data_IF_583952523349
#
_entry.id   IF_583952523349
#
_cell.length_a   1.000
_cell.length_b   1.000
_cell.length_c   1.000
_cell.angle_alpha   90.00
_cell.angle_beta   90.00
_cell.angle_gamma   90.00
#
_symmetry.space_group_name_H-M   'P 1'
#
loop_
_entity.id
_entity.type
_entity.pdbx_description
1 polymer ?
#
# COMPACT_ATOMS: atom_id res chain seq x y z
N UNK A 1 -48.19 23.10 64.61
CA UNK A 1 -46.83 22.64 65.18
C UNK A 1 -46.28 21.83 63.96
N UNK A 2 -45.26 21.68 63.68
CA UNK A 2 -44.20 22.58 63.28
C UNK A 2 -43.29 22.07 62.46
N UNK A 3 -42.30 23.10 61.99
CA UNK A 3 -40.82 23.16 62.45
C UNK A 3 -40.47 21.90 61.74
N UNK A 4 -39.26 21.86 61.05
CA UNK A 4 -38.06 22.70 61.06
C UNK A 4 -37.18 21.98 59.92
N UNK A 5 -36.27 22.75 59.27
CA UNK A 5 -35.10 22.83 58.83
C UNK A 5 -34.33 21.36 59.01
N UNK A 6 -33.11 21.08 57.92
CA UNK A 6 -31.88 21.98 57.44
C UNK A 6 -30.81 21.31 56.84
N UNK A 7 -30.64 21.24 55.96
CA UNK A 7 -29.09 21.96 55.53
C UNK A 7 -28.34 20.33 55.50
N UNK A 8 -27.10 20.65 54.44
CA UNK A 8 -25.79 20.50 54.01
C UNK A 8 -24.72 18.72 54.30
N UNK A 9 -24.17 18.60 53.37
CA UNK A 9 -23.39 18.55 53.17
C UNK A 9 -22.62 17.39 54.12
N UNK A 10 -22.24 16.11 53.52
CA UNK A 10 -20.91 15.55 53.88
C UNK A 10 -20.41 14.66 52.80
N UNK A 11 -19.24 15.29 52.05
CA UNK A 11 -18.74 14.80 51.44
C UNK A 11 -17.47 13.55 51.99
N UNK A 12 -17.37 12.34 51.60
CA UNK A 12 -16.66 11.49 52.07
C UNK A 12 -16.05 10.54 50.75
N UNK A 13 -14.62 10.76 50.41
CA UNK A 13 -14.08 10.33 49.61
C UNK A 13 -13.63 9.07 49.70
N UNK A 14 -13.46 8.09 48.19
CA UNK A 14 -12.85 6.82 48.27
C UNK A 14 -13.36 6.18 47.45
N UNK A 15 -12.84 5.48 46.77
CA UNK A 15 -11.39 5.30 46.19
C UNK A 15 -11.29 4.92 44.94
N UNK A 16 -10.14 5.57 43.73
CA UNK A 16 -9.71 5.24 43.21
C UNK A 16 -9.27 4.09 43.43
N UNK A 17 -9.74 2.47 42.85
CA UNK A 17 -9.19 0.99 42.12
C UNK A 17 -9.19 0.81 40.90
N UNK A 18 -7.54 1.44 40.75
CA UNK A 18 -7.21 0.41 39.67
C UNK A 18 -7.48 -0.73 39.41
N UNK A 19 -8.27 -0.71 38.39
CA UNK A 19 -8.24 -2.27 37.66
C UNK A 19 -7.81 -2.29 36.02
N UNK A 20 -7.05 -1.97 35.60
CA UNK A 20 -6.59 -2.75 34.07
C UNK A 20 -5.49 -3.73 34.41
N UNK A 21 -4.88 -3.60 35.15
CA UNK A 21 -3.14 -4.59 35.60
C UNK A 21 -3.80 -6.17 35.30
N UNK A 22 -4.93 -6.37 36.09
CA UNK A 22 -4.77 -8.07 35.88
C UNK A 22 -5.26 -8.66 35.29
N UNK A 23 -6.42 -8.05 34.39
CA UNK A 23 -6.20 -8.32 33.02
C UNK A 23 -5.25 -7.73 31.52
N UNK A 24 -4.14 -7.21 32.03
CA UNK A 24 -2.98 -7.27 30.98
C UNK A 24 -2.20 -8.82 31.75
N UNK A 25 -2.29 -8.62 33.04
CA UNK A 25 -0.83 -9.70 33.58
C UNK A 25 -2.16 -10.80 33.14
N UNK A 26 -2.98 -10.78 33.77
CA UNK A 26 -3.39 -12.88 32.55
C UNK A 26 -3.51 -12.99 31.33
N UNK A 27 -3.61 -11.97 30.39
CA UNK A 27 -3.30 -11.69 28.62
C UNK A 27 -2.27 -12.21 28.94
N UNK A 28 -0.84 -11.44 29.28
CA UNK A 28 0.53 -12.05 28.72
C UNK A 28 1.08 -13.24 29.73
N UNK A 29 0.24 -13.30 30.88
CA UNK A 29 0.58 -14.68 31.31
C UNK A 29 0.20 -16.05 30.32
N UNK A 30 -1.46 -16.01 29.69
CA UNK A 30 -1.77 -16.76 28.41
C UNK A 30 -1.04 -16.83 27.63
N UNK A 31 -0.26 -15.97 27.29
CA UNK A 31 0.41 -15.49 25.75
C UNK A 31 1.81 -16.33 26.21
N UNK A 32 2.19 -16.37 27.00
CA UNK A 32 3.44 -16.64 27.92
C UNK A 32 3.15 -18.06 27.57
N UNK A 33 2.51 -18.81 28.30
CA UNK A 33 2.52 -20.19 28.44
C UNK A 33 1.66 -21.24 27.28
N UNK A 34 1.32 -19.87 26.55
CA UNK A 34 0.94 -20.65 24.94
C UNK A 34 2.67 -20.55 24.20
N UNK A 35 3.49 -19.45 24.63
CA UNK A 35 4.31 -19.34 23.45
C UNK A 35 5.64 -20.82 23.90
N UNK A 36 5.58 -20.79 25.26
CA UNK A 36 6.24 -21.91 25.79
C UNK A 36 5.57 -23.05 25.62
N UNK A 37 4.23 -23.55 25.12
CA UNK A 37 3.68 -24.80 24.82
C UNK A 37 4.23 -24.88 23.38
N UNK A 38 4.45 -23.95 22.47
CA UNK A 38 4.27 -23.88 20.84
C UNK A 38 6.20 -24.17 21.11
N UNK A 39 7.12 -23.92 21.64
CA UNK A 39 8.53 -24.08 22.08
C UNK A 39 8.56 -25.80 22.04
N UNK A 40 7.98 -26.14 22.97
CA UNK A 40 8.22 -27.25 23.78
C UNK A 40 7.37 -28.56 22.39
N UNK A 41 6.86 -28.21 21.87
CA UNK A 41 6.23 -29.31 20.80
C UNK A 41 6.77 -28.97 19.37
N UNK A 42 8.00 -28.11 19.42
CA UNK A 42 8.91 -27.99 18.12
C UNK A 42 10.10 -28.95 18.56
N UNK A 43 10.36 -29.37 20.13
CA UNK A 43 11.94 -30.17 20.30
C UNK A 43 11.27 -31.53 20.55
N UNK A 44 10.00 -31.77 19.65
CA UNK A 44 10.16 -33.58 19.87
C UNK A 44 10.39 -34.38 18.63
N UNK A 45 10.35 -33.89 17.45
CA UNK A 45 10.86 -34.54 16.37
C UNK A 45 12.10 -34.12 15.77
N UNK A 46 13.36 -34.71 16.29
CA UNK A 46 14.93 -35.06 15.16
C UNK A 46 15.23 -34.13 14.27
N UNK A 47 16.08 -33.13 15.11
CA UNK A 47 17.10 -32.44 14.15
C UNK A 47 17.17 -30.73 14.79
N UNK A 48 18.31 -31.14 15.57
CA UNK A 48 19.56 -29.46 15.87
C UNK A 48 18.90 -29.03 14.66
N UNK A 49 19.46 -27.74 14.91
CA UNK A 49 19.02 -26.92 13.94
C UNK A 49 17.55 -25.86 13.52
N UNK A 50 17.54 -25.33 14.12
CA UNK A 50 16.22 -23.76 13.49
C UNK A 50 15.91 -22.97 14.09
N UNK A 51 16.39 -22.43 15.82
CA UNK A 51 15.32 -21.76 16.19
C UNK A 51 15.86 -20.10 15.93
N UNK A 52 17.05 -20.49 15.47
CA UNK A 52 17.11 -18.79 14.72
C UNK A 52 16.37 -18.64 13.24
N UNK A 53 15.48 -19.90 12.64
CA UNK A 53 14.47 -19.64 11.87
C UNK A 53 13.68 -19.50 11.97
N UNK A 54 12.97 -20.19 13.11
CA UNK A 54 12.04 -20.19 13.42
C UNK A 54 10.98 -18.99 14.02
N UNK A 55 12.22 -18.37 14.69
CA UNK A 55 12.17 -16.82 14.85
C UNK A 55 12.22 -15.56 13.43
N UNK A 56 13.04 -15.84 12.63
CA UNK A 56 12.68 -15.20 11.81
C UNK A 56 11.32 -15.16 10.41
N UNK A 57 11.23 -16.30 10.87
CA UNK A 57 9.64 -16.32 10.35
C UNK A 57 8.41 -15.63 10.83
N UNK A 58 8.83 -15.87 12.54
CA UNK A 58 7.64 -15.25 13.21
C UNK A 58 7.65 -13.56 12.79
N UNK A 59 8.62 -12.73 12.98
CA UNK A 59 8.93 -11.37 12.41
C UNK A 59 8.36 -10.93 11.15
N UNK A 60 8.33 -11.77 10.26
CA UNK A 60 7.78 -11.30 9.03
C UNK A 60 5.84 -10.99 9.23
N UNK A 61 5.51 -11.94 10.14
CA UNK A 61 4.22 -12.32 10.21
C UNK A 61 3.56 -10.64 10.91
N UNK A 62 4.92 -10.24 11.56
CA UNK A 62 3.98 -8.80 12.56
C UNK A 62 4.06 -7.73 11.36
N UNK A 63 5.09 -7.35 10.30
CA UNK A 63 4.72 -6.17 9.64
C UNK A 63 3.68 -6.18 8.85
N UNK A 64 3.01 -7.28 8.36
CA UNK A 64 2.39 -7.05 7.10
C UNK A 64 0.88 -7.02 8.26
N UNK A 65 0.96 -7.06 9.84
CA UNK A 65 -0.75 -6.93 10.55
C UNK A 65 -0.87 -5.70 11.05
N UNK A 66 -0.05 -4.59 10.58
CA UNK A 66 -0.20 -3.01 11.21
C UNK A 66 -0.88 -1.94 10.15
N UNK A 67 -1.01 -3.20 8.77
CA UNK A 67 -2.04 -2.84 7.60
C UNK A 67 -3.19 -3.77 7.71
N UNK A 68 -4.23 -3.07 8.66
CA UNK A 68 -5.55 -4.00 8.36
C UNK A 68 -6.07 -4.47 6.97
N UNK A 69 -5.75 -4.74 6.21
CA UNK A 69 -6.68 -5.87 4.99
C UNK A 69 -7.42 -7.29 5.46
N UNK A 70 -8.10 -7.35 6.39
CA UNK A 70 -9.00 -8.27 6.20
C UNK A 70 -9.56 -8.49 4.33
N UNK A 71 -9.19 -9.59 4.56
CA UNK A 71 -10.46 -10.29 3.85
C UNK A 71 -9.81 -11.11 3.18
N UNK A 72 -9.89 -12.89 3.69
CA UNK A 72 -10.23 -14.13 2.66
C UNK A 72 -11.71 -13.41 1.84
N UNK A 73 -11.47 -12.92 0.96
CA UNK A 73 -12.81 -13.20 -0.92
C UNK A 73 -11.56 -12.94 -1.75
N UNK A 74 -12.19 -14.04 -3.03
CA UNK A 74 -11.17 -13.57 -4.27
C UNK A 74 -10.59 -12.29 -4.54
N UNK A 75 -9.79 -11.68 -4.52
CA UNK A 75 -9.15 -10.71 -5.00
C UNK A 75 -9.71 -10.17 -6.14
N UNK A 76 -10.66 -9.20 -6.35
CA UNK A 76 -11.16 -8.71 -7.61
C UNK A 76 -10.19 -7.74 -8.06
N UNK A 77 -8.92 -7.20 -7.26
CA UNK A 77 -7.84 -6.12 -7.39
C UNK A 77 -6.60 -6.77 -7.83
N UNK A 78 -6.13 -6.11 -8.53
CA UNK A 78 -4.54 -5.49 -9.30
C UNK A 78 -3.83 -4.53 -8.72
N UNK A 79 -2.70 -5.26 -7.85
CA UNK A 79 -1.93 -4.29 -7.31
C UNK A 79 -0.81 -3.99 -8.40
N UNK A 80 -0.73 -2.96 -9.11
CA UNK A 80 0.75 -2.18 -10.35
C UNK A 80 1.30 -1.29 -10.07
N UNK A 81 2.78 -1.10 -10.39
CA UNK A 81 3.17 0.56 -10.19
C UNK A 81 2.69 0.78 -11.89
N UNK A 82 2.24 2.03 -11.76
CA UNK A 82 2.25 2.74 -12.79
C UNK A 82 3.02 3.62 -13.41
N UNK A 83 3.71 3.87 -13.85
CA UNK A 83 4.61 4.71 -14.89
C UNK A 83 4.70 5.51 -16.30
N UNK A 84 4.64 6.98 -16.01
CA UNK A 84 4.04 7.90 -17.07
C UNK A 84 5.67 7.84 -17.93
N UNK A 85 5.01 8.03 -19.37
CA UNK A 85 6.47 8.01 -20.35
C UNK A 85 6.70 9.46 -20.53
N UNK A 86 7.61 10.09 -21.34
CA UNK A 86 7.54 11.45 -21.49
C UNK A 86 6.71 12.08 -23.28
N UNK A 87 6.79 10.70 -23.71
CA UNK A 87 6.27 10.79 -24.84
C UNK A 87 5.97 9.44 -26.15
N UNK A 88 5.55 9.23 -26.65
CA UNK A 88 5.37 8.05 -27.30
C UNK A 88 6.43 7.35 -28.46
N UNK A 89 7.40 8.33 -28.60
CA UNK A 89 8.04 7.23 -29.01
C UNK A 89 9.92 6.62 -28.56
N UNK A 90 9.28 6.10 -27.25
CA UNK A 90 10.44 5.44 -26.47
C UNK A 90 9.93 4.10 -26.93
N UNK A 91 10.86 3.62 -27.54
CA UNK A 91 11.78 2.27 -27.36
C UNK A 91 11.76 1.73 -26.13
N UNK A 92 12.72 2.02 -25.97
CA UNK A 92 13.46 1.62 -24.30
C UNK A 92 13.07 1.84 -23.31
N UNK A 93 12.96 1.53 -22.00
CA UNK A 93 13.17 1.97 -20.85
C UNK A 93 13.80 2.84 -20.61
N UNK A 94 13.67 4.42 -19.87
CA UNK A 94 14.62 5.08 -19.75
C UNK A 94 15.36 4.56 -18.25
N UNK A 95 16.65 5.13 -18.23
CA UNK A 95 17.76 4.53 -17.06
C UNK A 95 17.43 4.68 -15.65
N UNK A 96 17.61 4.64 -15.07
CA UNK A 96 17.74 4.46 -13.57
C UNK A 96 17.75 5.96 -12.62
N UNK A 97 18.30 6.55 -13.05
CA UNK A 97 18.47 8.34 -12.85
C UNK A 97 17.62 9.15 -13.91
N UNK A 98 18.00 8.82 -15.50
CA UNK A 98 16.53 9.42 -15.60
C UNK A 98 14.86 9.15 -15.33
N UNK A 99 14.14 7.75 -15.08
CA UNK A 99 13.31 7.63 -14.42
C UNK A 99 13.37 8.49 -13.09
N UNK A 100 13.86 8.69 -12.46
CA UNK A 100 14.07 9.43 -10.86
C UNK A 100 13.46 11.04 -11.36
N UNK A 101 14.83 11.77 -12.34
CA UNK A 101 14.11 12.80 -13.16
C UNK A 101 12.92 13.22 -13.76
N UNK A 102 12.62 11.95 -14.33
CA UNK A 102 11.39 12.33 -14.90
C UNK A 102 9.71 12.38 -13.58
N UNK A 103 10.29 11.51 -12.47
CA UNK A 103 9.33 11.48 -11.02
C UNK A 103 9.47 12.79 -10.28
N UNK A 104 10.60 13.43 -10.46
CA UNK A 104 10.60 14.60 -9.81
C UNK A 104 10.14 15.55 -10.66
N UNK A 105 9.98 15.42 -12.15
CA UNK A 105 9.18 16.57 -12.76
C UNK A 105 7.62 16.48 -13.09
N UNK A 106 6.88 15.21 -12.24
CA UNK A 106 5.43 14.91 -12.03
C UNK A 106 5.37 14.08 -13.31
N UNK A 107 6.48 13.78 -13.76
CA UNK A 107 5.93 12.17 -15.10
C UNK A 107 6.60 11.32 -14.21
N UNK A 108 6.57 9.46 -14.80
CA UNK A 108 6.98 8.38 -13.96
C UNK A 108 6.33 8.21 -13.36
N UNK A 109 6.39 7.90 -12.02
CA UNK A 109 5.35 6.95 -10.63
C UNK A 109 4.57 8.59 -10.23
N UNK A 110 3.25 7.87 -10.21
CA UNK A 110 2.31 8.57 -9.49
C UNK A 110 2.73 9.07 -8.05
N UNK A 111 2.12 10.47 -8.22
CA UNK A 111 2.30 11.43 -7.20
C UNK A 111 1.54 10.58 -5.42
N UNK A 112 0.76 10.11 -5.71
CA UNK A 112 0.21 9.13 -4.52
C UNK A 112 1.04 7.61 -4.56
N UNK A 113 1.61 7.29 -5.68
CA UNK A 113 2.47 5.67 -5.50
C UNK A 113 3.66 6.52 -4.54
N UNK A 114 4.61 7.34 -4.69
CA UNK A 114 5.42 8.09 -4.23
C UNK A 114 5.15 8.66 -2.76
N UNK A 115 3.74 9.45 -2.18
CA UNK A 115 4.04 9.77 -0.86
C UNK A 115 3.42 8.40 -0.01
N UNK A 116 2.24 7.29 -0.45
CA UNK A 116 2.02 6.42 0.41
C UNK A 116 3.16 5.13 0.58
N UNK A 117 4.31 5.39 -0.56
CA UNK A 117 4.50 4.31 -0.89
C UNK A 117 4.43 2.48 -1.42
N UNK A 118 2.52 3.09 -1.86
CA UNK A 118 1.80 1.64 -2.38
C UNK A 118 1.76 2.24 -4.20
N UNK A 119 1.54 -0.01 -4.22
CA UNK A 119 1.68 0.31 -5.52
C UNK A 119 -0.01 0.75 -6.16
N UNK A 120 -0.47 1.08 -6.98
CA UNK A 120 -1.70 0.91 -7.41
C UNK A 120 -2.74 0.12 -7.93
N UNK A 121 -3.56 0.11 -7.11
CA UNK A 121 -4.80 -0.68 -6.91
C UNK A 121 -5.79 -0.63 -7.81
N UNK A 122 -5.89 -1.60 -8.56
CA UNK A 122 -6.99 -1.34 -10.36
C UNK A 122 -7.84 -2.87 -9.88
N UNK A 123 -8.91 -2.62 -9.85
CA UNK A 123 -10.22 -3.54 -9.59
C UNK A 123 -10.04 -4.01 -11.63
N UNK A 124 -10.55 -5.53 -11.41
CA UNK A 124 -10.53 -6.07 -12.35
C UNK A 124 -11.70 -6.15 -13.14
N UNK A 125 -12.42 -5.62 -12.30
CA UNK A 125 -14.21 -5.84 -12.69
C UNK A 125 -14.52 -4.26 -13.76
N UNK A 126 -13.43 -3.79 -13.81
CA UNK A 126 -13.37 -2.11 -14.41
C UNK A 126 -13.71 -2.30 -15.60
N UNK A 127 -14.74 -1.57 -16.35
CA UNK A 127 -14.30 -1.86 -17.79
C UNK A 127 -13.01 -0.18 -18.38
N UNK A 128 -13.04 -0.35 -19.18
CA UNK A 128 -11.54 0.12 -20.13
C UNK A 128 -11.80 1.58 -19.37
N UNK A 129 -13.13 1.96 -19.87
CA UNK A 129 -13.42 2.99 -19.12
C UNK A 129 -13.19 3.86 -17.94
N UNK A 130 -13.46 3.08 -16.57
CA UNK A 130 -12.87 3.25 -15.62
C UNK A 130 -11.12 3.30 -15.07
N UNK A 131 -10.83 2.41 -16.04
CA UNK A 131 -9.33 1.72 -16.02
C UNK A 131 -8.63 3.40 -16.42
N UNK A 132 -8.91 4.03 -17.85
CA UNK A 132 -8.75 5.03 -18.57
C UNK A 132 -8.94 6.55 -17.03
N UNK A 133 -10.15 6.39 -16.87
CA UNK A 133 -10.38 7.56 -15.95
C UNK A 133 -9.61 7.39 -14.50
N UNK A 134 -9.00 6.24 -13.87
CA UNK A 134 -8.07 6.37 -12.94
C UNK A 134 -6.92 6.82 -13.06
N UNK A 135 -6.01 6.17 -14.79
CA UNK A 135 -5.01 6.59 -15.16
C UNK A 135 -4.86 7.98 -14.78
N UNK A 136 -5.95 9.00 -15.37
CA UNK A 136 -5.77 10.28 -15.70
C UNK A 136 -5.98 10.71 -13.75
N UNK A 137 -6.75 10.45 -13.06
CA UNK A 137 -6.58 10.71 -11.93
C UNK A 137 -5.15 10.12 -10.96
N UNK A 138 -4.48 9.60 -11.59
CA UNK A 138 -3.29 9.15 -11.16
C UNK A 138 -2.16 10.36 -11.57
N UNK A 139 -2.55 11.15 -12.79
CA UNK A 139 -1.22 11.78 -13.31
C UNK A 139 -1.78 13.13 -13.35
N UNK A 140 -2.46 13.95 -12.53
CA UNK A 140 -3.47 15.48 -12.36
C UNK A 140 -2.60 16.57 -13.30
N UNK A 141 -1.26 16.31 -13.29
CA UNK A 141 -0.84 17.47 -13.60
C UNK A 141 -0.73 17.07 -15.11
N UNK A 142 -0.94 16.69 -15.64
CA UNK A 142 -1.09 15.95 -17.25
C UNK A 142 -2.48 15.71 -17.65
N UNK A 143 -3.00 16.30 -19.07
CA UNK A 143 -4.35 16.10 -19.10
C UNK A 143 -3.74 14.87 -20.27
N UNK A 144 -3.93 13.75 -19.64
CA UNK A 144 -4.30 12.66 -20.85
C UNK A 144 -5.63 12.00 -20.96
N UNK A 145 -6.09 12.83 -21.02
CA UNK A 145 -7.42 12.83 -21.66
C UNK A 145 -7.81 13.52 -22.48
N UNK A 146 -7.13 14.55 -22.79
CA UNK A 146 -6.92 15.30 -23.98
C UNK A 146 -5.85 14.94 -25.09
N UNK A 147 -4.87 14.78 -24.64
CA UNK A 147 -3.44 13.90 -25.02
C UNK A 147 -3.89 12.85 -25.89
N UNK A 148 -4.76 11.65 -25.32
CA UNK A 148 -4.68 10.13 -25.13
C UNK A 148 -3.35 9.60 -25.11
N UNK A 149 -3.61 8.25 -24.48
CA UNK A 149 -2.39 7.37 -24.25
C UNK A 149 -2.98 6.15 -24.71
N UNK A 150 -1.48 5.67 -24.65
CA UNK A 150 -1.45 3.88 -25.05
C UNK A 150 -0.95 2.83 -23.48
N UNK A 151 -1.30 2.03 -23.54
CA UNK A 151 -0.74 1.45 -22.04
C UNK A 151 0.23 0.17 -22.78
N UNK A 152 1.34 0.28 -21.56
CA UNK A 152 2.52 -0.87 -22.31
C UNK A 152 3.17 -1.46 -21.35
N UNK A 153 4.23 -2.14 -21.61
CA UNK A 153 4.69 -3.14 -20.69
C UNK A 153 6.15 -3.30 -20.93
N UNK A 154 7.09 -3.16 -20.49
CA UNK A 154 8.57 -3.55 -20.36
C UNK A 154 8.94 -5.05 -20.47
N UNK A 155 9.39 -5.48 -21.59
CA UNK A 155 9.39 -6.92 -22.02
C UNK A 155 11.13 -7.60 -21.04
N UNK A 156 11.43 -8.57 -21.39
CA UNK A 156 13.25 -9.07 -20.44
C UNK A 156 14.00 -8.54 -21.05
N UNK A 157 14.05 -7.83 -22.36
CA UNK A 157 15.26 -6.92 -23.11
C UNK A 157 14.52 -5.38 -22.81
N UNK A 158 14.27 -4.55 -21.59
CA UNK A 158 13.78 -3.39 -21.60
C UNK A 158 13.10 -2.62 -22.68
N UNK A 159 12.38 -3.38 -23.74
CA UNK A 159 11.88 -2.74 -24.55
C UNK A 159 10.41 -2.66 -24.14
N UNK A 160 10.21 -1.97 -24.80
CA UNK A 160 8.73 -1.18 -24.61
C UNK A 160 7.53 -1.80 -25.45
N UNK A 161 6.87 -2.50 -25.29
CA UNK A 161 5.39 -2.68 -26.00
C UNK A 161 4.16 -3.08 -25.65
N UNK A 162 3.46 -2.03 -26.50
CA UNK A 162 2.06 -1.28 -26.28
C UNK A 162 1.14 -2.84 -26.18
N UNK A 163 0.63 -2.33 -25.53
CA UNK A 163 -0.45 -3.66 -24.91
C UNK A 163 -1.79 -3.39 -25.27
N UNK A 164 -2.16 -3.86 -26.06
CA UNK A 164 -3.98 -3.70 -26.22
C UNK A 164 -4.62 -4.93 -25.76
N UNK A 165 -5.41 -4.82 -24.79
CA UNK A 165 -6.48 -5.83 -24.14
C UNK A 165 -8.02 -5.19 -24.09
N UNK A 166 -8.79 -6.09 -24.14
CA UNK A 166 -10.42 -6.01 -24.24
C UNK A 166 -11.06 -5.49 -23.07
N UNK A 167 -10.16 -6.43 -22.13
CA UNK A 167 -10.67 -6.12 -20.90
C UNK A 167 -9.13 -6.23 -19.66
N UNK A 168 -9.92 -5.38 -18.40
CA UNK A 168 -8.40 -5.08 -17.58
C UNK A 168 -8.25 -6.76 -16.97
N UNK A 169 -9.07 -7.91 -17.11
CA UNK A 169 -8.50 -9.43 -16.67
C UNK A 169 -7.05 -9.45 -17.97
N UNK A 170 -7.56 -9.17 -18.63
CA UNK A 170 -6.74 -9.61 -19.80
C UNK A 170 -5.67 -8.70 -19.91
N UNK A 171 -5.22 -7.09 -19.35
CA UNK A 171 -4.43 -6.38 -19.19
C UNK A 171 -4.27 -7.12 -18.46
N UNK A 172 -3.89 -7.57 -17.02
CA UNK A 172 -3.71 -8.51 -15.97
C UNK A 172 -3.00 -9.17 -16.05
N UNK A 173 -3.59 -10.27 -16.90
CA UNK A 173 -2.43 -11.83 -18.07
C UNK A 173 -1.44 -11.26 -18.62
N UNK A 174 -1.76 -10.21 -19.27
CA UNK A 174 -0.60 -10.03 -20.06
C UNK A 174 0.89 -8.83 -19.68
N UNK A 175 0.70 -8.17 -18.43
CA UNK A 175 1.50 -7.04 -17.60
C UNK A 175 2.00 -7.89 -16.84
N UNK A 176 1.04 -8.88 -15.71
CA UNK A 176 1.36 -9.69 -14.74
C UNK A 176 1.95 -9.30 -13.28
N UNK A 177 3.23 -9.46 -13.29
CA UNK A 177 3.60 -8.43 -11.95
C UNK A 177 4.51 -7.71 -12.79
N UNK A 178 4.69 -6.96 -13.91
CA UNK A 178 5.31 -5.99 -14.45
C UNK A 178 5.08 -5.06 -14.25
N UNK A 179 5.16 -3.64 -14.07
CA UNK A 179 5.08 -2.30 -13.98
C UNK A 179 4.25 -2.10 -15.07
N UNK A 180 3.10 -1.37 -15.04
CA UNK A 180 2.31 -0.49 -16.14
C UNK A 180 2.96 0.53 -16.54
N UNK A 181 3.16 0.84 -17.79
CA UNK A 181 3.38 2.04 -19.02
C UNK A 181 2.51 2.66 -19.83
N UNK A 182 2.43 4.00 -19.03
CA UNK A 182 1.44 4.87 -19.90
C UNK A 182 2.15 5.32 -20.68
N UNK A 183 1.84 5.68 -22.03
CA UNK A 183 2.36 6.09 -23.31
C UNK A 183 1.48 7.36 -23.61
N UNK A 184 1.91 8.54 -23.34
CA UNK A 184 1.11 9.08 -23.89
C UNK A 184 1.14 9.89 -25.33
N UNK A 185 0.45 9.85 -26.26
CA UNK A 185 0.09 10.42 -27.78
C UNK A 185 0.99 11.30 -28.41
N UNK A 186 1.08 12.21 -27.38
CA UNK A 186 1.96 13.69 -27.54
C UNK A 186 2.93 13.64 -26.44
N UNK A 187 3.81 14.44 -27.00
CA UNK A 187 5.02 14.65 -25.87
C UNK A 187 4.38 15.96 -24.51
N UNK A 188 4.85 14.66 -23.96
CA UNK A 188 4.12 15.59 -21.98
C UNK A 188 5.40 16.10 -21.72
N UNK A 189 5.49 17.71 -22.06
CA UNK A 189 6.60 18.61 -21.05
C UNK A 189 6.56 18.06 -20.10
N UNK A 190 7.55 18.25 -19.09
CA UNK A 190 7.77 18.20 -17.67
C UNK A 190 7.43 19.46 -17.19
N UNK A 191 6.21 19.58 -16.39
CA UNK A 191 5.76 20.77 -15.25
C UNK A 191 7.02 20.72 -14.43
N UNK A 192 8.23 21.96 -15.13
CA UNK A 192 9.09 22.23 -13.60
C UNK A 192 8.15 22.62 -12.33
N UNK A 193 8.20 21.48 -11.22
CA UNK A 193 7.82 22.26 -9.96
C UNK A 193 9.33 23.21 -9.88
N UNK A 194 8.49 24.54 -9.79
CA UNK A 194 9.76 25.20 -9.46
C UNK A 194 9.27 25.34 -7.86
N UNK A 195 10.11 24.66 -7.24
CA UNK A 195 10.60 24.74 -5.69
C UNK A 195 10.48 26.65 -5.19
N UNK A 196 9.24 26.88 -4.96
CA UNK A 196 9.09 28.23 -4.75
C UNK A 196 9.93 28.05 -3.25
N UNK A 197 11.36 28.39 -3.06
CA UNK A 197 12.05 28.82 -1.82
C UNK A 197 11.45 30.06 -1.50
N UNK A 198 10.57 29.63 -0.39
CA UNK A 198 10.40 30.86 0.44
C UNK A 198 11.21 31.07 0.56
N UNK A 199 12.04 32.78 0.67
CA UNK A 199 12.85 33.62 1.73
C UNK A 199 12.36 34.29 3.15
#
# INVERSE_FOLDING_TARGET
MDGTQQQASSNLLQTEQEQPVVDVFDRVFNALQRARHELMASTSTNGESNILTTTRTLFRRRRNHVQGISTRRGRSSWQVGLFLLPGPDIQSLPSLFERNALTNNGLGVPAKEVADCMLSTIDLNWSLADLNHFVCQSFPMISLNLVGFELAKVDKGKKIKKVQANSVRDLKKVVGKSRLYVLPRAEVSQVQTIMFIAW
#
